data_IF_752309466411
#
_entry.id   IF_752309466411
#
_cell.length_a   1.000
_cell.length_b   1.000
_cell.length_c   1.000
_cell.angle_alpha   90.00
_cell.angle_beta   90.00
_cell.angle_gamma   90.00
#
_symmetry.space_group_name_H-M   'P 1'
#
loop_
_entity.id
_entity.type
_entity.pdbx_description
1 polymer ?
#
# COMPACT_ATOMS: atom_id res chain seq x y z
N UNK A 1 -3.86 -20.87 -10.75
CA UNK A 1 -4.76 -20.48 -11.90
C UNK A 1 -4.88 -19.16 -11.34
N UNK A 2 -3.50 -18.43 -12.20
CA UNK A 2 -3.73 -16.54 -12.37
C UNK A 2 -5.01 -16.06 -12.80
N UNK A 3 -5.49 -15.56 -12.18
CA UNK A 3 -6.91 -14.95 -12.33
C UNK A 3 -7.24 -13.67 -13.82
N UNK A 4 -5.78 -13.75 -14.76
CA UNK A 4 -5.81 -13.09 -15.16
C UNK A 4 -4.86 -13.29 -16.34
N UNK A 5 -4.74 -14.67 -16.98
CA UNK A 5 -3.68 -14.68 -17.61
C UNK A 5 -4.90 -15.80 -18.92
N UNK A 6 -5.60 -14.72 -19.53
CA UNK A 6 -6.70 -15.02 -20.71
C UNK A 6 -7.27 -14.03 -21.10
N UNK A 7 -6.30 -12.99 -22.19
CA UNK A 7 -6.95 -12.12 -22.69
C UNK A 7 -6.75 -10.72 -22.20
N UNK A 8 -6.38 -10.00 -23.06
CA UNK A 8 -6.33 -8.37 -22.96
C UNK A 8 -7.27 -7.85 -22.36
N UNK A 9 -8.05 -7.94 -21.30
CA UNK A 9 -9.32 -7.49 -20.93
C UNK A 9 -8.95 -6.28 -20.44
N UNK A 10 -8.80 -5.40 -21.23
CA UNK A 10 -8.50 -3.81 -21.00
C UNK A 10 -9.61 -3.31 -19.78
N UNK A 11 -9.75 -3.80 -18.21
CA UNK A 11 -10.20 -3.68 -17.32
C UNK A 11 -10.57 -2.71 -17.19
N UNK A 12 -11.83 -1.85 -16.15
CA UNK A 12 -11.92 -0.22 -16.42
C UNK A 12 -12.89 -0.14 -14.90
N UNK A 13 -12.60 0.92 -14.45
CA UNK A 13 -13.33 1.30 -13.13
C UNK A 13 -12.86 0.35 -11.74
N UNK A 14 -13.80 0.20 -10.71
CA UNK A 14 -13.46 -0.63 -9.71
C UNK A 14 -13.46 -1.70 -9.65
N UNK A 15 -11.87 -2.49 -9.14
CA UNK A 15 -12.15 -4.09 -9.09
C UNK A 15 -11.92 -4.50 -7.97
N UNK A 16 -12.60 -5.95 -7.61
CA UNK A 16 -12.46 -6.25 -6.12
C UNK A 16 -11.97 -7.51 -6.46
N UNK A 17 -10.58 -8.14 -5.51
CA UNK A 17 -10.27 -9.43 -5.69
C UNK A 17 -10.37 -10.07 -4.46
N UNK A 18 -11.26 -10.78 -3.92
CA UNK A 18 -11.58 -11.35 -2.67
C UNK A 18 -11.78 -12.87 -2.35
N UNK A 19 -10.68 -13.35 -1.53
CA UNK A 19 -10.70 -14.60 -1.10
C UNK A 19 -10.19 -15.64 -2.13
N UNK A 20 -9.29 -15.43 -3.13
CA UNK A 20 -8.71 -16.03 -3.89
C UNK A 20 -7.06 -16.58 -2.40
N UNK A 21 -6.77 -17.23 -2.19
CA UNK A 21 -6.38 -17.90 -0.44
C UNK A 21 -5.53 -18.60 -1.28
N UNK A 22 -5.32 -19.31 -2.86
CA UNK A 22 -4.21 -19.62 -3.60
C UNK A 22 -3.38 -19.32 -4.19
N UNK A 23 -3.93 -17.68 -4.55
CA UNK A 23 -3.29 -16.43 -5.65
C UNK A 23 -1.76 -16.33 -4.90
N UNK A 24 -0.99 -16.78 -5.50
CA UNK A 24 0.48 -16.42 -5.27
C UNK A 24 0.79 -14.66 -5.64
N UNK A 25 -0.09 -14.16 -7.01
CA UNK A 25 0.61 -13.18 -8.10
C UNK A 25 -0.34 -12.57 -8.56
N UNK A 26 -0.83 -11.13 -8.79
CA UNK A 26 -1.65 -10.51 -9.83
C UNK A 26 -0.80 -9.94 -10.31
N UNK A 27 -1.16 -9.92 -12.01
CA UNK A 27 -1.01 -9.20 -12.56
C UNK A 27 -1.82 -8.07 -13.74
N UNK A 28 -2.02 -6.83 -13.27
CA UNK A 28 -3.18 -5.98 -13.36
C UNK A 28 -2.55 -4.87 -14.99
N UNK A 29 -1.78 -5.63 -15.97
CA UNK A 29 -1.47 -4.20 -17.03
C UNK A 29 -1.73 -3.68 -17.78
N UNK A 30 -2.01 -2.48 -17.80
CA UNK A 30 -3.10 -1.31 -18.89
C UNK A 30 -4.43 -1.19 -18.42
N UNK A 31 -4.54 -1.92 -17.02
CA UNK A 31 -5.88 -1.93 -16.91
C UNK A 31 -6.00 0.07 -16.38
N UNK A 32 -7.26 0.31 -17.28
CA UNK A 32 -7.61 1.97 -16.73
C UNK A 32 -8.73 1.81 -15.17
N UNK A 33 -8.17 1.26 -14.14
CA UNK A 33 -8.96 0.69 -12.61
C UNK A 33 -8.99 2.27 -12.16
N UNK A 34 -9.67 2.74 -11.68
CA UNK A 34 -9.93 3.81 -10.78
C UNK A 34 -9.94 3.41 -9.42
N UNK A 35 -10.45 2.29 -8.16
CA UNK A 35 -10.00 1.78 -7.74
C UNK A 35 -9.80 -0.08 -7.72
N UNK A 36 -9.23 -0.13 -6.57
CA UNK A 36 -8.86 -1.95 -6.17
C UNK A 36 -8.77 -2.27 -4.63
N UNK A 37 -9.56 -3.17 -4.71
CA UNK A 37 -9.56 -3.73 -3.55
C UNK A 37 -9.34 -5.09 -3.56
N UNK A 38 -8.21 -5.25 -2.35
CA UNK A 38 -7.74 -7.18 -2.85
C UNK A 38 -7.42 -7.11 -1.05
N UNK A 39 -8.62 -8.80 -1.13
CA UNK A 39 -8.72 -8.73 0.37
C UNK A 39 -8.83 -10.57 0.56
N UNK A 40 -8.55 -11.36 1.66
CA UNK A 40 -8.46 -12.48 1.83
C UNK A 40 -7.35 -13.23 0.87
N UNK A 41 -6.49 -12.74 0.37
CA UNK A 41 -5.38 -13.59 -0.55
C UNK A 41 -4.56 -13.77 0.00
N UNK A 42 -4.58 -14.54 0.99
CA UNK A 42 -3.74 -14.89 2.36
C UNK A 42 -2.01 -15.64 1.77
N UNK A 43 -2.22 -16.36 0.08
CA UNK A 43 -0.89 -16.54 -0.06
C UNK A 43 -0.13 -15.52 -1.05
N UNK A 44 -0.64 -14.23 -1.09
CA UNK A 44 -0.56 -13.62 -2.27
C UNK A 44 1.18 -12.48 -1.57
N UNK A 45 2.17 -13.09 -2.19
CA UNK A 45 3.40 -12.80 -2.02
C UNK A 45 3.72 -11.07 -2.58
N UNK A 46 3.51 -10.91 -3.36
CA UNK A 46 3.93 -9.92 -4.20
C UNK A 46 2.79 -9.31 -5.19
N UNK A 47 2.59 -7.93 -4.80
CA UNK A 47 1.44 -7.00 -5.73
C UNK A 47 2.43 -6.22 -6.42
N UNK A 48 1.94 -5.73 -8.26
CA UNK A 48 2.67 -5.29 -8.72
C UNK A 48 1.74 -3.91 -9.26
N UNK A 49 1.27 -3.04 -9.11
CA UNK A 49 0.60 -2.13 -9.89
C UNK A 49 1.09 -0.94 -10.46
N UNK A 50 2.20 -0.84 -10.67
CA UNK A 50 3.00 0.17 -11.42
C UNK A 50 2.82 0.45 -12.82
N UNK A 51 1.75 -0.07 -13.06
CA UNK A 51 0.81 0.30 -14.73
C UNK A 51 -0.17 0.37 -14.47
N UNK A 52 -1.02 0.58 -13.28
CA UNK A 52 -2.33 1.40 -13.00
C UNK A 52 -2.18 2.99 -12.67
N UNK A 53 -2.06 3.43 -14.02
CA UNK A 53 -1.95 4.75 -13.73
C UNK A 53 -3.09 5.75 -13.40
N UNK A 54 -4.00 5.21 -13.28
CA UNK A 54 -5.70 5.52 -13.50
C UNK A 54 -6.07 5.49 -11.57
N UNK A 55 -5.47 4.34 -10.92
CA UNK A 55 -5.55 3.81 -9.61
C UNK A 55 -5.68 5.23 -8.49
N UNK A 56 -6.82 5.61 -8.10
CA UNK A 56 -6.78 6.70 -7.23
C UNK A 56 -7.31 6.41 -5.65
N UNK A 57 -7.51 5.36 -5.67
CA UNK A 57 -7.95 4.34 -4.29
C UNK A 57 -7.28 3.01 -4.30
N UNK A 58 -6.77 2.33 -2.97
CA UNK A 58 -6.06 0.94 -3.01
C UNK A 58 -6.41 0.61 -1.86
N UNK A 59 -7.25 -0.69 -1.76
CA UNK A 59 -7.57 -1.29 -0.03
C UNK A 59 -6.65 -2.74 -0.29
N UNK A 60 -5.69 -3.18 0.74
CA UNK A 60 -5.17 -4.26 0.31
C UNK A 60 -5.51 -4.70 2.07
N UNK A 61 -6.03 -6.00 2.27
CA UNK A 61 -6.22 -6.28 3.76
C UNK A 61 -6.25 -7.79 3.59
N UNK A 62 -5.79 -8.37 4.80
CA UNK A 62 -5.73 -9.69 4.92
C UNK A 62 -4.69 -10.59 3.78
N UNK A 63 -4.15 -10.23 3.74
CA UNK A 63 -3.02 -10.18 2.66
C UNK A 63 -1.77 -11.07 3.52
N UNK A 64 -1.61 -11.47 4.72
CA UNK A 64 -0.71 -11.83 5.52
C UNK A 64 0.48 -11.99 4.88
N UNK A 65 0.95 -13.15 4.10
CA UNK A 65 2.01 -13.41 3.46
C UNK A 65 2.25 -12.35 2.47
N UNK A 66 2.01 -11.26 2.42
CA UNK A 66 2.60 -10.05 1.41
C UNK A 66 3.79 -9.70 1.64
N UNK A 67 4.64 -9.52 0.90
CA UNK A 67 5.97 -9.07 1.74
C UNK A 67 6.54 -7.95 0.68
N UNK A 68 5.67 -7.57 -0.44
CA UNK A 68 6.30 -6.99 -1.57
C UNK A 68 5.28 -6.15 -1.99
N UNK A 69 4.92 -4.71 -2.22
CA UNK A 69 3.71 -3.77 -2.37
C UNK A 69 4.42 -2.62 -3.65
N UNK A 70 4.08 -2.60 -4.42
CA UNK A 70 4.55 -1.77 -5.93
C UNK A 70 3.32 -1.07 -5.93
N UNK A 71 3.07 0.28 -5.39
CA UNK A 71 1.59 0.90 -6.09
C UNK A 71 2.22 2.43 -6.35
N UNK A 72 3.04 2.40 -7.42
CA UNK A 72 3.86 3.47 -8.22
C UNK A 72 2.96 4.69 -8.43
N UNK A 73 1.45 4.23 -8.65
CA UNK A 73 0.55 5.19 -9.58
C UNK A 73 0.84 7.07 -8.95
N UNK A 74 0.45 7.78 -9.75
CA UNK A 74 0.58 8.84 -9.48
C UNK A 74 -0.51 9.54 -9.30
N UNK A 75 -2.03 8.87 -9.55
CA UNK A 75 -3.41 9.57 -9.13
C UNK A 75 -3.71 8.80 -7.94
N UNK A 76 -2.53 8.02 -7.00
CA UNK A 76 -3.48 7.69 -5.92
C UNK A 76 -3.82 8.74 -4.51
N UNK A 77 -4.63 8.66 -4.42
CA UNK A 77 -5.06 9.90 -3.26
C UNK A 77 -5.22 8.48 -1.89
N UNK A 78 -5.61 7.50 -1.87
CA UNK A 78 -5.94 7.26 -0.60
C UNK A 78 -5.67 5.40 -0.80
N UNK A 79 -4.73 5.27 0.10
CA UNK A 79 -4.11 3.43 0.37
C UNK A 79 -4.49 3.14 1.99
N UNK A 80 -5.23 2.20 1.92
CA UNK A 80 -5.40 1.44 3.06
C UNK A 80 -4.46 0.23 2.71
N UNK A 81 -4.17 -0.04 4.19
CA UNK A 81 -3.37 -1.38 4.38
C UNK A 81 -3.50 -2.35 5.42
N UNK A 82 -3.67 -3.48 5.88
CA UNK A 82 -4.25 -3.66 6.88
C UNK A 82 -4.35 -5.10 7.13
N UNK A 83 -3.77 -6.11 8.50
CA UNK A 83 -3.60 -7.28 8.30
C UNK A 83 -2.85 -7.58 7.26
N UNK A 84 -1.65 -7.39 7.08
CA UNK A 84 -0.13 -7.89 5.91
C UNK A 84 0.53 -8.18 7.29
N UNK A 85 0.76 -9.48 7.69
CA UNK A 85 1.92 -9.16 8.99
C UNK A 85 2.82 -9.42 8.44
N UNK A 86 3.37 -9.82 7.04
CA UNK A 86 4.60 -9.81 6.29
C UNK A 86 5.88 -8.73 5.92
N UNK A 87 4.75 -7.50 5.62
CA UNK A 87 5.31 -6.85 4.69
C UNK A 87 6.29 -5.87 6.02
N UNK A 88 7.08 -5.52 5.23
CA UNK A 88 8.40 -4.62 6.20
C UNK A 88 8.57 -3.67 5.61
N UNK A 89 8.29 -3.12 4.65
CA UNK A 89 8.68 -1.56 4.08
C UNK A 89 7.71 -1.55 3.13
N UNK A 90 7.56 -0.28 3.34
CA UNK A 90 6.56 0.56 2.35
C UNK A 90 7.32 1.62 2.04
N UNK A 91 7.73 2.05 0.17
CA UNK A 91 7.52 2.85 -0.49
C UNK A 91 6.47 3.41 -0.91
N UNK A 92 6.13 4.93 -0.42
CA UNK A 92 5.31 5.70 -1.22
C UNK A 92 5.64 6.94 -1.69
N UNK A 93 7.11 7.09 -1.85
CA UNK A 93 7.68 8.46 -2.46
C UNK A 93 7.34 9.02 -3.54
N UNK A 94 6.53 7.76 -4.27
CA UNK A 94 6.01 8.10 -5.83
C UNK A 94 4.83 8.95 -5.79
N UNK A 95 4.08 8.88 -4.75
CA UNK A 95 2.38 9.58 -4.69
C UNK A 95 2.20 10.46 -4.26
N UNK A 96 2.35 11.96 -4.88
CA UNK A 96 2.45 13.15 -4.74
C UNK A 96 1.24 13.99 -4.54
N UNK A 97 0.58 12.60 -4.97
CA UNK A 97 -1.01 12.93 -4.66
C UNK A 97 -1.87 12.39 -3.35
N UNK A 98 -1.27 11.58 -2.44
CA UNK A 98 -1.54 10.31 -1.47
C UNK A 98 -1.85 11.98 -0.49
N UNK A 99 -3.27 11.54 0.03
CA UNK A 99 -3.83 12.47 0.97
C UNK A 99 -4.06 12.23 2.63
N UNK A 100 -4.21 10.45 2.06
CA UNK A 100 -4.82 9.28 3.05
C UNK A 100 -3.81 8.42 3.18
N UNK A 101 -3.36 8.05 4.30
CA UNK A 101 -2.74 6.88 4.46
C UNK A 101 -3.45 6.01 5.46
N UNK A 102 -3.27 4.76 5.68
CA UNK A 102 -4.16 3.88 6.93
C UNK A 102 -3.06 2.60 6.55
N UNK A 103 -2.18 2.31 7.91
CA UNK A 103 -1.67 1.17 7.67
C UNK A 103 -1.62 0.83 9.19
N UNK A 104 -2.29 -0.32 9.21
CA UNK A 104 -2.51 -1.02 10.59
C UNK A 104 -2.18 -2.59 10.36
N UNK A 105 -2.03 -3.34 11.56
CA UNK A 105 -1.77 -4.46 11.59
C UNK A 105 -0.98 -4.80 11.05
N UNK A 106 0.04 -4.37 10.71
CA UNK A 106 1.45 -4.53 9.95
C UNK A 106 2.33 -4.79 10.81
N UNK A 107 1.94 -5.83 11.59
CA UNK A 107 3.53 -6.19 12.59
C UNK A 107 5.06 -6.46 12.19
N UNK A 108 5.31 -6.45 11.32
CA UNK A 108 6.69 -6.41 10.05
C UNK A 108 6.96 -5.10 10.28
N UNK A 109 6.19 -4.22 9.61
CA UNK A 109 6.76 -3.15 9.12
C UNK A 109 7.62 -2.25 10.09
N UNK A 110 8.54 -2.20 9.47
CA UNK A 110 9.73 -1.50 10.28
C UNK A 110 10.05 -0.02 9.10
N UNK A 111 10.08 -0.23 8.03
CA UNK A 111 10.43 0.80 7.66
C UNK A 111 8.99 1.69 6.45
N UNK A 112 8.87 2.92 6.78
CA UNK A 112 7.75 3.72 5.59
C UNK A 112 8.38 4.66 4.82
N UNK A 113 8.36 5.29 3.57
CA UNK A 113 9.20 6.61 2.91
C UNK A 113 7.15 6.85 2.62
N UNK A 114 6.73 7.79 3.47
CA UNK A 114 5.49 8.99 2.27
C UNK A 114 6.25 10.11 2.38
N UNK A 115 7.19 10.56 2.06
CA UNK A 115 7.82 11.46 1.41
C UNK A 115 7.17 12.03 0.17
N UNK A 116 6.72 13.13 0.25
CA UNK A 116 6.57 14.25 -1.33
C UNK A 116 5.23 13.80 -1.29
N UNK A 117 4.53 13.28 -0.21
CA UNK A 117 2.64 12.91 -0.66
C UNK A 117 2.35 14.60 0.43
N UNK A 118 0.72 13.72 0.00
CA UNK A 118 0.05 15.31 0.84
C UNK A 118 -1.08 15.36 2.18
N UNK A 119 -0.21 14.30 2.78
CA UNK A 119 -0.93 13.75 3.80
C UNK A 119 -0.44 15.05 4.93
N UNK A 120 -1.64 15.31 5.81
CA UNK A 120 -1.91 16.44 6.60
C UNK A 120 -1.85 15.68 8.39
N UNK A 121 -2.19 14.26 8.21
CA UNK A 121 -2.20 13.85 9.66
C UNK A 121 -1.29 12.01 9.28
N UNK A 122 -0.46 11.33 10.24
CA UNK A 122 0.08 10.13 10.19
C UNK A 122 -0.05 9.33 11.29
N UNK A 123 -0.68 8.36 11.30
CA UNK A 123 -0.81 7.55 12.74
C UNK A 123 0.18 5.98 12.01
N UNK A 124 1.20 6.29 13.27
CA UNK A 124 2.14 5.19 12.82
C UNK A 124 2.41 4.51 14.22
N UNK A 125 3.16 3.27 14.66
CA UNK A 125 3.68 2.32 15.27
C UNK A 125 4.96 1.77 14.51
N UNK A 126 5.86 1.29 15.78
CA UNK A 126 6.81 0.36 15.45
C UNK A 126 7.66 0.33 14.45
N UNK A 127 8.01 1.62 13.87
CA UNK A 127 8.34 1.94 12.27
C UNK A 127 10.28 2.37 13.00
N UNK A 128 10.99 1.28 12.68
CA UNK A 128 12.71 1.74 12.71
C UNK A 128 13.29 3.08 11.71
N UNK A 129 12.54 3.01 10.70
CA UNK A 129 12.50 4.19 9.73
C UNK A 129 11.37 4.71 9.00
N UNK A 130 11.03 5.90 9.63
CA UNK A 130 10.34 6.88 8.39
C UNK A 130 10.88 8.17 8.30
N UNK A 131 10.60 8.25 6.44
CA UNK A 131 10.43 9.58 5.87
C UNK A 131 9.68 10.08 5.47
N UNK A 132 8.42 11.06 6.45
CA UNK A 132 7.90 12.03 5.76
C UNK A 132 8.14 13.40 5.03
N UNK A 133 9.47 13.45 4.69
CA UNK A 133 10.31 14.91 4.02
C UNK A 133 8.94 15.36 2.89
N UNK A 134 8.81 16.60 3.00
CA UNK A 134 7.95 17.44 1.80
C UNK A 134 6.30 17.02 2.06
N UNK A 135 5.74 16.74 3.15
CA UNK A 135 4.44 15.90 3.08
C UNK A 135 3.75 17.72 3.97
N UNK A 136 2.44 17.65 4.57
CA UNK A 136 1.72 18.54 5.08
C UNK A 136 1.21 18.13 6.22
N UNK A 137 2.22 17.00 7.32
CA UNK A 137 1.59 16.80 8.34
C UNK A 137 1.88 17.72 9.14
N UNK A 138 0.85 18.13 9.93
CA UNK A 138 0.30 18.73 10.65
C UNK A 138 0.20 18.03 12.25
N UNK A 139 0.14 17.18 12.59
CA UNK A 139 -0.29 16.12 13.30
C UNK A 139 0.61 14.44 13.15
N UNK A 140 1.69 14.58 14.36
CA UNK A 140 2.55 13.15 13.40
C UNK A 140 1.82 12.27 15.07
N UNK A 141 1.44 11.52 14.77
CA UNK A 141 1.04 10.30 15.85
C UNK A 141 1.89 9.08 16.18
N UNK A 142 2.85 8.90 17.03
CA UNK A 142 3.69 7.47 17.14
C UNK A 142 3.14 6.66 18.00
N UNK A 143 2.34 5.91 18.00
CA UNK A 143 1.78 4.95 18.81
C UNK A 143 3.07 4.10 19.21
N UNK A 144 4.40 4.39 20.12
CA UNK A 144 5.38 3.60 20.33
C UNK A 144 4.91 2.70 21.29
N UNK A 145 5.18 1.54 20.87
CA UNK A 145 5.67 0.06 21.80
C UNK A 145 6.97 0.18 21.60
N UNK A 146 7.80 0.75 22.44
CA UNK A 146 9.59 1.21 22.97
C UNK A 146 10.39 1.47 21.67
N UNK A 147 11.31 2.29 21.76
CA UNK A 147 12.28 2.57 21.19
C UNK A 147 12.12 3.31 19.58
N UNK A 148 12.35 4.79 20.15
CA UNK A 148 13.41 5.03 18.52
C UNK A 148 13.62 6.49 19.10
N UNK A 149 15.16 6.59 19.17
CA UNK A 149 16.12 8.21 18.47
C UNK A 149 15.21 8.72 17.51
N UNK A 150 14.66 9.55 17.67
CA UNK A 150 14.52 10.83 16.45
C UNK A 150 15.81 11.63 15.86
N UNK A 151 16.46 11.62 14.70
CA UNK A 151 17.03 12.54 14.67
C UNK A 151 15.95 13.65 13.71
N UNK A 152 15.62 14.62 14.34
CA UNK A 152 14.20 15.95 13.42
C UNK A 152 15.44 16.40 12.54
N UNK A 153 15.37 16.33 11.59
CA UNK A 153 15.65 18.29 11.01
C UNK A 153 14.65 18.73 10.39
#
# INVERSE_FOLDING_TARGET
>A
MDIIEGEKLKLKGPLKIKDFMKLKSISLEKCELTSLEISGCSQLIKIDLSELFKLTSLSITKCSELITLNCSSNELTSLEISNCYHLNKIDLSKLPKLTNLSVTECQKLTKLDCSNSKLTELEVSDLIELNCSNTSIEELNLNFVQILKTHLF
#
